data_IF_904566423028
#
_entry.id   IF_904566423028
#
_cell.length_a   1.000
_cell.length_b   1.000
_cell.length_c   1.000
_cell.angle_alpha   90.00
_cell.angle_beta   90.00
_cell.angle_gamma   90.00
#
_symmetry.space_group_name_H-M   'P 1'
#
loop_
_entity.id
_entity.type
_entity.pdbx_description
1 polymer ?
#
# COMPACT_ATOMS: atom_id res chain seq x y z
N UNK A 1 -5.02 17.80 -18.71
CA UNK A 1 -4.14 17.50 -17.98
C UNK A 1 -3.86 18.05 -17.04
N UNK A 2 -3.55 17.78 -15.54
CA UNK A 2 -3.71 18.51 -15.01
C UNK A 2 -2.45 18.83 -14.57
N UNK A 3 -2.11 20.59 -13.96
CA UNK A 3 -0.52 20.92 -13.83
C UNK A 3 0.28 19.73 -13.31
N UNK A 4 1.14 19.97 -13.02
CA UNK A 4 2.08 18.94 -12.61
C UNK A 4 2.57 19.33 -11.51
N UNK A 5 2.07 20.45 -10.90
CA UNK A 5 2.30 20.78 -9.59
C UNK A 5 0.74 20.79 -8.73
N UNK A 6 -0.25 20.22 -9.25
CA UNK A 6 -1.21 20.14 -8.67
C UNK A 6 -1.37 19.14 -7.20
N UNK A 7 -1.73 20.08 -6.13
CA UNK A 7 -1.65 19.09 -4.91
C UNK A 7 -3.52 18.66 -4.80
N UNK A 8 -3.30 17.29 -5.35
CA UNK A 8 -4.33 16.90 -5.55
C UNK A 8 -5.42 16.64 -4.40
N UNK A 9 -5.23 16.34 -3.52
CA UNK A 9 -5.85 15.93 -1.85
C UNK A 9 -6.55 17.16 -1.54
N UNK A 10 -5.16 18.61 -1.55
CA UNK A 10 -5.94 19.95 -1.78
C UNK A 10 -7.24 20.14 -2.43
N UNK A 11 -6.65 20.04 -3.45
CA UNK A 11 -7.88 20.12 -4.63
C UNK A 11 -9.07 19.71 -4.42
N UNK A 12 -8.93 18.26 -3.98
CA UNK A 12 -9.80 17.99 -4.17
C UNK A 12 -10.90 18.30 -2.93
N UNK A 13 -10.22 18.47 -1.26
CA UNK A 13 -10.66 18.77 -0.22
C UNK A 13 -11.78 20.10 -0.19
N UNK A 14 -10.97 21.29 -1.22
CA UNK A 14 -11.21 22.34 -1.22
C UNK A 14 -12.51 22.49 -2.81
N UNK A 15 -12.39 21.43 -3.18
CA UNK A 15 -13.02 21.49 -4.51
C UNK A 15 -14.73 21.71 -4.67
N UNK A 16 -15.12 21.33 -5.86
CA UNK A 16 -16.54 21.89 -6.03
C UNK A 16 -17.01 19.83 -5.97
N UNK A 17 -18.31 19.69 -5.46
CA UNK A 17 -18.77 18.56 -6.20
C UNK A 17 -18.42 17.50 -7.77
N UNK A 18 -17.84 18.58 -8.81
CA UNK A 18 -17.97 17.89 -10.41
C UNK A 18 -16.35 17.62 -10.37
N UNK A 19 -15.33 18.62 -9.58
CA UNK A 19 -14.09 18.32 -9.20
C UNK A 19 -13.61 17.27 -8.35
N UNK A 20 -14.51 17.02 -7.17
CA UNK A 20 -14.32 16.15 -6.52
C UNK A 20 -14.82 14.38 -7.14
N UNK A 21 -16.00 14.53 -8.26
CA UNK A 21 -16.25 13.75 -9.32
C UNK A 21 -15.50 13.21 -10.06
N UNK A 22 -14.68 14.19 -10.87
CA UNK A 22 -13.77 13.97 -11.53
C UNK A 22 -12.00 13.28 -10.93
N UNK A 23 -11.59 13.76 -9.68
CA UNK A 23 -10.71 12.94 -9.05
C UNK A 23 -11.21 11.35 -9.07
N UNK A 24 -12.58 10.88 -8.54
CA UNK A 24 -12.83 9.60 -8.27
C UNK A 24 -13.05 8.99 -9.55
N UNK A 25 -13.46 9.57 -10.48
CA UNK A 25 -13.15 8.85 -11.91
C UNK A 25 -11.81 8.48 -12.81
N UNK A 26 -10.89 9.49 -12.37
CA UNK A 26 -9.61 9.87 -12.90
C UNK A 26 -9.21 8.72 -12.05
N UNK A 27 -9.60 8.30 -10.66
CA UNK A 27 -8.57 6.97 -9.59
C UNK A 27 -9.21 5.68 -10.63
N UNK A 28 -10.46 5.14 -11.16
CA UNK A 28 -11.11 4.22 -11.63
C UNK A 28 -10.41 4.20 -12.89
N UNK A 29 -10.59 5.25 -13.64
CA UNK A 29 -9.46 5.26 -14.99
C UNK A 29 -8.07 4.77 -15.43
N UNK A 30 -7.01 4.90 -14.18
CA UNK A 30 -6.03 4.79 -13.94
C UNK A 30 -5.96 3.11 -13.39
N UNK A 31 -6.78 3.09 -12.89
CA UNK A 31 -6.52 1.58 -12.06
C UNK A 31 -6.66 0.37 -12.86
N UNK A 32 -8.42 1.01 -13.58
CA UNK A 32 -8.92 -0.10 -14.99
C UNK A 32 -7.53 -0.14 -15.77
N UNK A 33 -7.10 1.00 -16.35
CA UNK A 33 -6.66 1.32 -17.46
C UNK A 33 -4.91 0.61 -16.90
N UNK A 34 -4.36 0.48 -15.87
CA UNK A 34 -3.04 -0.48 -15.31
C UNK A 34 -3.13 -1.92 -15.22
N UNK A 35 -4.34 -2.07 -14.81
CA UNK A 35 -4.81 -3.64 -14.61
C UNK A 35 -4.63 -4.17 -15.96
N UNK A 36 -5.44 -4.01 -16.83
CA UNK A 36 -5.98 -3.54 -18.50
C UNK A 36 -3.90 -4.16 -19.13
N UNK A 37 -3.26 -2.98 -18.94
CA UNK A 37 -2.11 -2.51 -20.21
C UNK A 37 -1.11 -2.88 -19.37
N UNK A 38 -0.58 -2.89 -18.04
CA UNK A 38 0.85 -2.84 -17.21
C UNK A 38 1.82 -3.42 -18.19
N UNK A 39 1.38 -5.35 -18.86
CA UNK A 39 2.25 -5.39 -19.41
C UNK A 39 2.50 -4.90 -20.24
N UNK A 40 1.68 -4.40 -21.33
CA UNK A 40 2.18 -3.56 -22.41
C UNK A 40 2.74 -2.38 -22.23
N UNK A 41 2.78 -2.05 -20.74
CA UNK A 41 3.40 -0.34 -20.84
C UNK A 41 4.53 -0.61 -19.99
N UNK A 42 5.37 -2.26 -19.83
CA UNK A 42 6.26 -2.41 -19.13
C UNK A 42 7.39 -2.60 -20.31
N UNK A 43 6.99 -2.75 -21.46
CA UNK A 43 7.71 -3.11 -22.90
C UNK A 43 8.82 -1.83 -23.08
N UNK A 44 8.76 -0.79 -23.26
CA UNK A 44 9.10 0.25 -23.90
C UNK A 44 9.87 1.23 -22.90
N UNK A 45 10.95 2.14 -22.72
CA UNK A 45 11.20 2.96 -22.00
C UNK A 45 10.56 4.25 -22.29
N UNK A 46 10.23 4.27 -23.31
CA UNK A 46 8.66 5.92 -23.10
C UNK A 46 7.44 5.34 -22.77
N UNK A 47 6.98 4.12 -23.05
CA UNK A 47 5.42 3.40 -22.03
C UNK A 47 6.15 3.36 -20.77
N UNK A 48 7.44 2.93 -20.18
CA UNK A 48 7.65 2.94 -19.02
C UNK A 48 7.68 4.46 -18.05
N UNK A 49 8.00 5.43 -18.77
CA UNK A 49 7.96 6.73 -18.50
C UNK A 49 6.44 7.14 -18.13
N UNK A 50 5.75 6.80 -19.03
CA UNK A 50 4.15 7.22 -19.24
C UNK A 50 3.38 6.31 -18.15
N UNK A 51 3.50 5.12 -17.96
CA UNK A 51 3.33 4.27 -16.32
C UNK A 51 3.86 5.01 -15.29
N UNK A 52 5.19 5.34 -15.21
CA UNK A 52 5.48 5.95 -13.80
C UNK A 52 4.42 6.89 -13.48
N UNK A 53 4.93 8.13 -14.66
CA UNK A 53 3.93 9.44 -14.19
C UNK A 53 2.38 9.06 -14.23
N UNK A 54 1.69 8.16 -14.58
CA UNK A 54 0.53 7.75 -14.16
C UNK A 54 0.67 7.15 -12.46
N UNK A 55 1.61 6.25 -12.44
CA UNK A 55 1.63 5.49 -11.26
C UNK A 55 1.82 6.99 -9.79
N UNK A 56 2.18 7.65 -10.50
CA UNK A 56 2.62 9.42 -9.20
C UNK A 56 1.34 9.55 -9.18
N UNK A 57 0.69 9.86 -10.05
CA UNK A 57 -0.78 10.45 -10.52
C UNK A 57 -1.35 9.66 -9.24
N UNK A 58 -1.48 8.39 -9.23
CA UNK A 58 -2.55 7.15 -8.83
C UNK A 58 -1.72 7.75 -7.22
N UNK A 59 -0.61 7.50 -7.01
CA UNK A 59 -0.05 7.64 -5.61
C UNK A 59 -0.93 9.06 -5.00
N UNK A 60 -0.79 10.34 -5.71
CA UNK A 60 -1.09 11.17 -5.10
C UNK A 60 -2.64 11.39 -4.65
N UNK A 61 -3.39 10.66 -5.68
CA UNK A 61 -4.82 10.61 -5.62
C UNK A 61 -5.18 9.56 -4.44
N UNK A 62 -4.26 8.54 -3.90
CA UNK A 62 -4.37 7.73 -2.83
C UNK A 62 -4.01 8.70 -1.60
N UNK A 63 -3.61 9.54 -1.60
CA UNK A 63 -4.00 10.89 -0.37
C UNK A 63 -4.90 11.61 -0.28
N UNK A 64 -6.08 11.33 -0.90
CA UNK A 64 -7.17 11.72 -0.91
C UNK A 64 -7.82 10.98 0.39
N UNK A 65 -8.18 12.02 1.41
CA UNK A 65 -9.07 11.76 2.31
C UNK A 65 -10.76 11.69 2.02
N UNK A 66 -11.03 10.28 1.01
CA UNK A 66 -11.92 10.22 1.07
C UNK A 66 -11.48 8.41 0.70
N UNK A 67 -12.42 7.89 1.89
CA UNK A 67 -12.44 6.15 1.80
C UNK A 67 -12.93 5.31 0.17
N UNK A 68 -13.48 5.89 -0.13
CA UNK A 68 -14.24 5.09 -2.08
C UNK A 68 -13.12 5.48 -2.46
N UNK A 69 -12.32 6.32 -2.19
CA UNK A 69 -11.48 6.67 -3.90
C UNK A 69 -10.50 6.00 -3.22
N UNK A 70 -9.95 6.11 -1.97
CA UNK A 70 -8.76 5.24 -1.71
C UNK A 70 -8.93 3.65 -1.23
N UNK A 71 -10.53 3.18 -1.33
CA UNK A 71 -10.77 1.76 -1.89
C UNK A 71 -10.09 1.14 -3.22
N UNK A 72 -10.51 1.82 -3.96
CA UNK A 72 -10.37 1.83 -5.39
C UNK A 72 -9.13 1.90 -5.50
N UNK A 73 -7.47 2.83 -5.05
CA UNK A 73 -6.71 2.30 -4.97
C UNK A 73 -6.12 1.56 -4.79
N UNK A 74 -6.37 1.56 -3.61
CA UNK A 74 -5.58 0.08 -2.53
C UNK A 74 -5.78 -1.37 -3.08
N UNK A 75 -7.60 -1.50 -3.91
CA UNK A 75 -7.24 -2.75 -4.67
C UNK A 75 -6.31 -2.83 -5.73
N UNK A 76 -6.15 -1.39 -6.59
CA UNK A 76 -5.08 -2.10 -6.79
C UNK A 76 -3.69 -2.25 -7.25
N UNK A 77 -3.15 -1.14 -5.71
CA UNK A 77 -2.22 -1.42 -5.15
C UNK A 77 -1.54 -2.45 -4.67
N UNK A 78 -2.60 -3.18 -3.86
CA UNK A 78 -2.43 -4.95 -3.52
C UNK A 78 -1.91 -5.65 -4.48
N UNK A 79 -2.82 -5.48 -5.75
CA UNK A 79 -2.49 -6.34 -7.19
C UNK A 79 -1.43 -6.54 -7.43
N UNK A 80 -0.75 -5.24 -7.79
CA UNK A 80 0.63 -4.89 -8.32
C UNK A 80 1.70 -5.30 -7.32
N UNK A 81 1.80 -5.17 -6.12
CA UNK A 81 2.58 -5.56 -4.86
C UNK A 81 2.40 -6.94 -5.00
N UNK A 82 1.49 -7.61 -4.74
CA UNK A 82 1.56 -9.19 -5.25
C UNK A 82 2.07 -9.51 -6.77
N UNK A 83 1.77 -8.88 -7.40
CA UNK A 83 2.55 -9.44 -8.94
C UNK A 83 4.39 -9.45 -8.88
N UNK A 84 4.34 -8.11 -8.16
CA UNK A 84 5.80 -8.21 -7.79
C UNK A 84 6.28 -8.81 -7.03
N UNK A 85 5.89 -9.55 -6.02
CA UNK A 85 6.40 -10.07 -5.17
C UNK A 85 6.37 -11.60 -5.57
N UNK A 86 5.02 -12.13 -6.45
CA UNK A 86 5.57 -13.77 -6.59
C UNK A 86 6.11 -13.74 -7.92
N UNK A 87 6.58 -12.77 -8.82
CA UNK A 87 7.79 -12.78 -10.22
C UNK A 87 9.19 -12.59 -9.60
N UNK A 88 9.27 -12.32 -8.76
CA UNK A 88 10.45 -12.71 -7.88
C UNK A 88 11.08 -14.01 -7.18
N UNK A 89 9.75 -14.89 -6.77
CA UNK A 89 10.39 -15.51 -6.15
C UNK A 89 10.33 -16.86 -6.98
N UNK A 90 9.80 -16.97 -8.20
CA UNK A 90 9.99 -17.98 -9.26
C UNK A 90 11.12 -18.43 -9.61
N UNK A 91 12.48 -17.82 -9.01
CA UNK A 91 14.32 -18.39 -9.22
C UNK A 91 14.61 -18.99 -7.73
N UNK A 92 13.69 -19.29 -6.66
CA UNK A 92 14.63 -19.89 -5.64
C UNK A 92 13.49 -20.90 -5.78
N UNK A 93 13.37 -22.23 -5.94
CA UNK A 93 13.01 -23.46 -5.50
C UNK A 93 13.29 -24.34 -4.05
N UNK A 94 12.67 -23.53 -3.22
CA UNK A 94 12.43 -24.20 -1.81
C UNK A 94 11.20 -23.96 -1.42
N UNK A 95 10.40 -25.01 -1.27
CA UNK A 95 9.16 -25.09 -0.77
C UNK A 95 9.57 -25.20 0.72
N UNK A 96 9.30 -23.55 1.19
CA UNK A 96 8.70 -23.55 2.85
C UNK A 96 7.40 -23.98 3.02
N UNK A 97 6.84 -24.93 3.64
CA UNK A 97 5.62 -25.25 3.74
C UNK A 97 5.02 -24.45 4.87
N UNK A 98 4.78 -23.47 4.39
CA UNK A 98 4.26 -22.41 5.92
C UNK A 98 2.67 -21.88 5.84
N UNK A 99 2.28 -21.86 6.32
CA UNK A 99 0.79 -21.92 6.11
C UNK A 99 0.12 -20.73 5.76
N UNK A 100 -0.29 -19.26 5.39
CA UNK A 100 -1.31 -18.70 4.56
C UNK A 100 -2.26 -18.90 3.73
N UNK A 101 -2.27 -19.78 3.24
CA UNK A 101 -3.21 -20.34 2.34
C UNK A 101 -4.67 -19.89 2.59
N UNK A 102 -5.17 -18.57 2.96
CA UNK A 102 -7.10 -18.86 3.34
C UNK A 102 -6.45 -17.26 2.24
N UNK A 103 -6.29 -16.68 1.50
CA UNK A 103 -6.36 -15.43 0.52
C UNK A 103 -7.66 -15.84 -0.73
N UNK A 104 -8.50 -14.84 -0.89
CA UNK A 104 -9.50 -15.30 -2.21
C UNK A 104 -8.43 -15.47 -3.35
N UNK A 105 -8.80 -16.66 -4.46
CA UNK A 105 -8.67 -16.92 -5.14
C UNK A 105 -9.08 -15.59 -6.53
N UNK A 106 -8.54 -15.28 -6.46
CA UNK A 106 -8.58 -13.90 -7.70
C UNK A 106 -7.76 -14.42 -9.16
N UNK A 107 -8.01 -15.30 -9.16
CA UNK A 107 -7.39 -16.39 -10.89
C UNK A 107 -7.34 -15.24 -12.14
N UNK A 108 -6.10 -14.00 -12.10
CA UNK A 108 -5.84 -13.63 -13.21
C UNK A 108 -5.95 -14.32 -14.30
N UNK A 109 -6.31 -14.92 -15.07
CA UNK A 109 -6.50 -15.63 -16.72
C UNK A 109 -5.44 -15.83 -17.22
N UNK A 110 -4.24 -16.80 -16.72
CA UNK A 110 -3.47 -17.10 -17.44
C UNK A 110 -3.51 -18.13 -18.73
N UNK A 111 -3.45 -17.50 -19.78
CA UNK A 111 -3.25 -18.72 -20.73
C UNK A 111 -1.65 -19.03 -21.01
N UNK A 112 -1.67 -20.10 -20.69
CA UNK A 112 -0.30 -20.98 -20.78
C UNK A 112 -0.09 -21.04 -22.27
N UNK A 113 1.03 -20.22 -22.73
CA UNK A 113 2.51 -20.77 -23.73
C UNK A 113 3.87 -20.81 -23.43
N UNK A 114 4.44 -21.55 -23.54
CA UNK A 114 5.76 -21.97 -23.09
C UNK A 114 6.90 -21.25 -23.91
N UNK A 115 7.68 -20.69 -22.89
CA UNK A 115 9.13 -20.95 -23.02
C UNK A 115 9.96 -21.01 -22.03
N UNK A 116 10.67 -21.60 -21.56
CA UNK A 116 11.56 -21.63 -20.59
C UNK A 116 13.15 -21.05 -20.99
N UNK A 117 13.78 -20.26 -20.30
CA UNK A 117 15.38 -19.68 -19.94
C UNK A 117 15.21 -18.01 -20.00
N UNK A 118 15.12 -17.34 -18.81
CA UNK A 118 15.74 -16.50 -18.41
C UNK A 118 14.72 -15.41 -17.32
N UNK A 119 14.26 -16.41 -16.31
CA UNK A 119 13.59 -15.86 -15.26
C UNK A 119 14.03 -15.00 -14.18
N UNK A 120 15.55 -14.89 -14.07
CA UNK A 120 16.15 -14.02 -12.51
C UNK A 120 16.37 -12.84 -13.00
N UNK A 121 16.86 -12.67 -14.49
CA UNK A 121 17.58 -11.33 -14.69
C UNK A 121 16.04 -10.18 -14.87
N UNK A 122 15.43 -10.77 -15.63
CA UNK A 122 13.68 -10.08 -15.95
C UNK A 122 12.91 -9.85 -14.56
N UNK A 123 12.91 -10.44 -13.47
CA UNK A 123 12.23 -10.21 -12.48
C UNK A 123 13.25 -9.16 -11.24
N UNK A 124 14.34 -9.28 -11.39
CA UNK A 124 14.94 -8.33 -10.91
C UNK A 124 15.04 -7.15 -11.41
N UNK A 125 14.94 -6.63 -12.98
CA UNK A 125 14.89 -5.81 -14.02
C UNK A 125 13.00 -4.62 -13.58
N UNK A 126 12.52 -5.40 -13.51
CA UNK A 126 10.88 -5.14 -13.54
C UNK A 126 10.91 -4.50 -12.24
N UNK A 127 11.40 -5.17 -10.54
CA UNK A 127 11.31 -4.34 -9.42
C UNK A 127 12.17 -3.42 -9.30
N UNK A 128 13.32 -3.53 -10.00
CA UNK A 128 13.90 -2.22 -10.21
C UNK A 128 13.22 -1.11 -10.82
N UNK A 129 12.54 -1.17 -11.69
CA UNK A 129 11.53 -0.28 -12.60
C UNK A 129 10.47 0.28 -11.72
N UNK A 130 9.85 -0.46 -10.45
CA UNK A 130 8.88 0.28 -9.43
C UNK A 130 9.92 0.40 -8.07
N UNK A 131 11.12 0.45 -8.31
CA UNK A 131 11.23 0.97 -6.45
C UNK A 131 10.55 2.20 -5.97
N UNK A 132 11.07 3.16 -6.61
CA UNK A 132 10.27 4.75 -6.70
C UNK A 132 9.12 4.35 -6.31
N UNK A 133 7.52 4.15 -7.46
CA UNK A 133 6.35 4.03 -6.56
C UNK A 133 6.18 3.26 -5.70
N UNK A 134 7.05 2.40 -5.34
CA UNK A 134 7.10 1.32 -4.62
C UNK A 134 7.52 2.17 -2.59
N UNK A 135 8.68 2.59 -2.96
CA UNK A 135 8.91 3.28 -2.01
C UNK A 135 8.07 4.16 -1.69
N UNK A 136 7.31 5.17 -2.09
CA UNK A 136 6.33 5.93 -2.06
C UNK A 136 5.30 5.28 -1.50
N UNK A 137 4.47 4.17 -2.06
CA UNK A 137 3.60 3.29 -1.65
C UNK A 137 3.53 2.85 -0.08
N UNK A 138 4.70 2.46 0.09
CA UNK A 138 4.80 2.26 1.46
C UNK A 138 4.95 3.25 2.49
N UNK A 139 5.76 4.60 2.22
CA UNK A 139 5.46 5.53 3.58
C UNK A 139 3.90 5.92 3.25
N UNK A 140 2.83 6.15 2.24
CA UNK A 140 1.53 5.72 2.22
C UNK A 140 0.99 4.58 3.00
N UNK A 141 1.43 3.54 2.92
CA UNK A 141 0.46 2.60 3.70
C UNK A 141 0.94 2.41 5.40
N UNK A 142 2.04 3.36 5.45
CA UNK A 142 2.14 3.62 6.48
C UNK A 142 1.54 4.74 7.46
N UNK A 143 1.56 5.81 6.72
CA UNK A 143 0.72 6.90 7.20
C UNK A 143 -0.51 6.44 7.40
N UNK A 144 -1.41 5.80 6.43
CA UNK A 144 -2.57 5.89 6.60
C UNK A 144 -3.37 4.43 7.07
N UNK A 145 -2.33 3.55 7.87
CA UNK A 145 -2.57 2.05 8.66
C UNK A 145 -3.84 2.26 8.69
N UNK A 146 -4.87 1.63 8.47
CA UNK A 146 -6.13 1.17 8.99
C UNK A 146 -5.90 0.99 10.45
N UNK A 147 -6.76 1.34 11.30
CA UNK A 147 -6.79 1.18 12.54
C UNK A 147 -8.10 0.18 13.10
N UNK A 148 -7.99 -1.34 13.07
CA UNK A 148 -8.67 -2.00 12.86
C UNK A 148 -10.24 -2.25 14.58
N UNK A 149 -9.22 -1.46 15.48
CA UNK A 149 -10.04 -1.58 16.62
C UNK A 149 -9.76 0.25 17.32
N UNK A 150 -10.72 0.84 17.18
CA UNK A 150 -10.99 1.80 18.51
C UNK A 150 -11.13 2.31 19.42
N UNK A 151 -10.59 2.26 20.54
CA UNK A 151 -11.16 2.73 21.85
C UNK A 151 -11.52 4.43 21.91
N UNK A 152 -12.79 4.13 22.20
CA UNK A 152 -13.60 5.40 22.46
C UNK A 152 -13.64 5.60 23.91
N UNK A 153 -13.87 6.73 24.21
CA UNK A 153 -14.46 7.16 25.50
C UNK A 153 -15.30 7.89 25.59
N UNK A 154 -16.41 7.45 26.00
CA UNK A 154 -17.91 8.22 25.84
C UNK A 154 -18.36 8.03 27.71
N UNK A 155 -19.58 9.43 27.19
CA UNK A 155 -20.27 9.36 28.41
C UNK A 155 -21.60 8.18 28.38
N UNK A 156 -21.43 7.27 28.89
CA UNK A 156 -22.91 6.65 29.29
C UNK A 156 -24.14 7.56 29.47
N UNK A 157 -25.78 6.93 29.63
CA UNK A 157 -26.46 7.04 29.88
C UNK A 157 -26.51 7.60 31.38
N UNK A 158 -25.96 7.45 32.04
CA UNK A 158 -25.79 7.69 33.99
C UNK A 158 -24.95 9.04 33.92
N UNK A 159 -24.13 9.39 32.90
CA UNK A 159 -22.81 9.91 32.92
C UNK A 159 -21.17 9.84 33.36
N UNK A 160 -21.50 8.28 33.34
CA UNK A 160 -20.01 7.56 34.07
C UNK A 160 -19.36 7.58 32.35
N UNK A 161 -18.00 8.05 32.60
CA UNK A 161 -16.78 7.61 31.81
C UNK A 161 -16.97 6.59 31.60
N UNK A 162 -17.03 5.93 30.49
CA UNK A 162 -17.12 4.48 29.73
C UNK A 162 -15.87 4.16 28.84
N UNK A 163 -15.42 3.10 28.35
CA UNK A 163 -15.05 2.49 26.80
C UNK A 163 -15.49 1.65 26.07
N UNK A 164 -15.79 2.16 25.23
CA UNK A 164 -16.25 1.25 23.73
C UNK A 164 -15.37 1.35 22.94
N UNK A 165 -15.43 -0.15 22.90
CA UNK A 165 -14.89 -0.43 21.35
C UNK A 165 -15.60 -0.42 20.03
N UNK A 166 -15.18 0.51 19.04
CA UNK A 166 -15.48 0.34 17.87
C UNK A 166 -14.92 -0.66 16.75
N UNK A 167 -15.55 -1.75 15.99
CA UNK A 167 -14.84 -2.42 15.10
C UNK A 167 -15.95 -2.60 13.81
N UNK A 168 -15.81 -1.33 13.01
CA UNK A 168 -15.91 -1.62 12.08
C UNK A 168 -15.31 -2.69 10.99
N UNK A 169 -16.70 -3.70 9.71
CA UNK A 169 -16.00 -4.36 9.41
C UNK A 169 -15.28 -3.95 7.80
N UNK A 170 -15.51 -2.79 7.65
CA UNK A 170 -15.51 -2.40 6.60
C UNK A 170 -13.61 -1.66 6.58
N UNK A 171 -13.18 -1.16 7.63
CA UNK A 171 -11.86 -1.13 8.18
C UNK A 171 -10.91 -2.19 8.53
N UNK A 172 -12.11 -2.88 9.35
CA UNK A 172 -11.09 -4.81 9.30
C UNK A 172 -10.60 -5.20 8.17
N UNK A 173 -11.56 -5.23 7.07
CA UNK A 173 -10.94 -5.35 5.28
C UNK A 173 -10.37 -4.57 5.13
N UNK A 174 -10.22 -3.09 5.06
CA UNK A 174 -9.11 -2.88 4.36
C UNK A 174 -7.88 -2.68 5.35
N UNK A 175 -7.88 -2.75 6.62
CA UNK A 175 -6.35 -3.42 7.40
C UNK A 175 -6.00 -4.13 7.00
N UNK A 176 -6.90 -5.51 6.19
CA UNK A 176 -5.95 -7.08 6.18
C UNK A 176 -5.34 -6.67 5.16
N UNK A 177 -6.16 -6.00 3.68
CA UNK A 177 -5.80 -5.97 2.02
C UNK A 177 -4.31 -4.92 2.73
N UNK A 178 -4.36 -3.40 3.58
CA UNK A 178 -3.14 -3.21 3.92
C UNK A 178 -1.93 -3.40 4.33
N UNK A 179 -2.44 -4.33 5.37
CA UNK A 179 -1.38 -5.34 6.63
C UNK A 179 -0.47 -6.33 5.01
N UNK A 180 -1.45 -6.77 4.65
CA UNK A 180 -0.55 -7.94 3.45
C UNK A 180 -0.13 -6.67 2.53
N UNK A 181 -0.41 -5.92 2.16
CA UNK A 181 0.32 -5.00 1.18
C UNK A 181 1.47 -4.55 1.46
N UNK A 182 1.48 -4.06 3.20
CA UNK A 182 2.84 -3.53 3.60
C UNK A 182 3.88 -5.09 3.82
N UNK A 183 3.23 -5.71 4.37
CA UNK A 183 4.15 -7.18 4.30
C UNK A 183 4.90 -7.63 3.12
N UNK A 184 4.74 -7.32 1.87
CA UNK A 184 4.93 -7.75 0.72
C UNK A 184 6.16 -6.85 0.25
N UNK A 185 5.71 -5.48 0.25
CA UNK A 185 6.63 -3.88 0.26
C UNK A 185 7.67 -3.97 1.40
N UNK A 186 7.47 -4.62 2.45
CA UNK A 186 9.01 -4.64 3.10
C UNK A 186 9.61 -6.27 3.00
N UNK A 187 9.14 -7.07 2.17
CA UNK A 187 9.85 -7.87 1.51
C UNK A 187 10.49 -7.97 0.49
N UNK A 188 9.85 -6.63 -0.67
CA UNK A 188 10.62 -6.12 -1.41
C UNK A 188 11.62 -5.35 -1.30
N UNK A 189 11.54 -4.90 -0.15
CA UNK A 189 12.74 -3.86 0.27
C UNK A 189 12.44 -3.35 1.83
N UNK A 190 13.29 -4.47 2.94
CA UNK A 190 12.82 -4.28 4.28
C UNK A 190 13.84 -3.25 4.52
N UNK A 191 15.31 -2.79 4.16
CA UNK A 191 15.53 -1.29 3.92
C UNK A 191 15.29 -0.57 4.28
N UNK A 192 14.59 -0.02 3.02
CA UNK A 192 13.75 1.04 2.86
C UNK A 192 12.58 1.15 3.96
N UNK A 193 11.79 0.15 4.41
CA UNK A 193 10.37 -0.12 5.36
C UNK A 193 11.61 0.62 6.52
N UNK A 194 12.55 -0.49 7.40
CA UNK A 194 12.75 0.29 8.33
C UNK A 194 13.71 1.44 8.75
N UNK A 195 13.75 2.20 7.27
CA UNK A 195 14.38 3.58 7.24
C UNK A 195 13.20 4.24 7.60
N UNK A 196 12.35 4.50 6.34
CA UNK A 196 10.63 5.11 6.57
C UNK A 196 10.07 4.93 8.22
N UNK A 197 10.01 3.71 8.74
CA UNK A 197 9.43 3.52 10.00
C UNK A 197 10.22 4.39 11.10
N UNK A 198 11.47 3.91 11.05
CA UNK A 198 12.47 4.97 11.76
C UNK A 198 12.40 6.20 11.94
N UNK A 199 12.40 6.94 10.64
CA UNK A 199 12.39 8.03 10.39
C UNK A 199 11.16 8.88 10.68
N UNK A 200 9.63 8.24 10.96
CA UNK A 200 8.09 8.43 11.15
C UNK A 200 8.29 8.16 12.99
N UNK A 201 8.87 7.77 13.17
CA UNK A 201 9.50 7.02 15.17
C UNK A 201 10.16 8.27 15.42
N UNK A 202 11.09 8.45 14.73
CA UNK A 202 11.70 9.47 15.14
C UNK A 202 10.79 10.94 14.90
N UNK A 203 10.35 11.34 14.19
CA UNK A 203 9.55 12.37 13.88
C UNK A 203 8.00 12.25 15.15
N UNK A 204 8.00 11.32 15.37
CA UNK A 204 7.12 11.70 16.82
C UNK A 204 7.88 11.56 18.20
N UNK A 205 9.04 11.15 18.27
CA UNK A 205 9.40 11.71 19.41
C UNK A 205 10.25 12.65 19.58
N UNK A 206 10.45 13.55 18.38
CA UNK A 206 11.14 15.13 18.17
C UNK A 206 10.00 15.65 18.20
N UNK A 207 8.60 15.53 18.24
CA UNK A 207 7.33 16.32 18.29
C UNK A 207 6.84 16.83 17.39
N UNK A 208 7.39 16.90 16.39
CA UNK A 208 7.54 17.38 13.95
C UNK A 208 6.18 16.92 13.82
N UNK A 209 5.89 15.58 14.02
CA UNK A 209 4.78 14.91 13.76
C UNK A 209 3.60 14.76 14.93
N UNK A 210 3.86 15.05 16.05
CA UNK A 210 3.10 13.60 17.14
C UNK A 210 1.66 14.48 17.38
N UNK A 211 0.85 13.44 16.69
CA UNK A 211 -0.46 13.77 17.23
C UNK A 211 -0.90 12.41 17.73
N UNK A 212 -1.33 12.23 18.75
CA UNK A 212 -1.69 10.99 19.10
C UNK A 212 -2.37 9.51 18.24
N UNK A 213 -3.30 10.38 16.87
CA UNK A 213 -3.72 9.31 16.10
C UNK A 213 -2.76 8.99 14.87
N UNK A 214 -1.48 10.12 14.85
CA UNK A 214 -0.43 9.47 13.95
C UNK A 214 0.54 9.09 14.42
N UNK A 215 0.66 8.48 15.88
CA UNK A 215 1.13 7.93 16.58
C UNK A 215 0.76 6.18 16.71
N UNK A 216 -0.41 6.55 17.07
CA UNK A 216 -1.58 5.42 17.01
C UNK A 216 -1.38 4.72 15.62
N UNK A 217 -1.35 5.24 14.66
CA UNK A 217 -1.42 4.86 12.77
C UNK A 217 0.14 4.18 12.37
N UNK A 218 1.27 4.67 12.94
CA UNK A 218 2.63 4.05 13.21
C UNK A 218 2.66 3.22 13.98
N UNK A 219 1.86 2.62 14.68
CA UNK A 219 1.97 1.50 15.84
C UNK A 219 1.44 0.15 15.24
N UNK A 220 0.17 0.28 14.60
CA UNK A 220 -0.51 -0.49 13.83
C UNK A 220 0.41 -0.76 12.42
N UNK A 221 0.82 0.22 12.21
CA UNK A 221 1.96 -0.27 11.04
C UNK A 221 2.86 -1.20 11.38
N UNK A 222 3.56 -0.79 12.42
CA UNK A 222 4.87 -1.53 12.80
C UNK A 222 4.58 -3.04 13.42
N UNK A 223 3.43 -2.89 13.95
CA UNK A 223 2.74 -4.11 14.30
C UNK A 223 2.16 -5.09 13.53
N UNK A 224 1.90 -4.54 11.88
CA UNK A 224 0.92 -5.47 11.08
C UNK A 224 2.40 -6.06 10.56
N UNK A 225 3.50 -5.64 10.18
CA UNK A 225 4.82 -6.64 9.67
C UNK A 225 5.81 -7.36 10.82
N UNK A 226 5.25 -7.10 12.16
CA UNK A 226 5.74 -7.84 13.07
C UNK A 226 5.50 -9.20 12.85
N UNK A 227 6.51 -10.42 13.04
CA UNK A 227 6.42 -11.98 12.56
C UNK A 227 6.49 -12.03 11.50
N UNK A 228 6.74 -11.37 10.09
CA UNK A 228 6.62 -11.53 8.67
C UNK A 228 8.39 -11.06 8.59
N UNK A 229 8.97 -10.77 9.06
CA UNK A 229 10.19 -10.82 8.79
C UNK A 229 11.39 -11.74 9.56
N UNK A 230 12.21 -11.65 8.80
CA UNK A 230 13.30 -13.07 9.22
C UNK A 230 13.81 -12.55 10.93
N UNK A 231 14.44 -13.49 11.79
CA UNK A 231 13.89 -13.47 13.16
C UNK A 231 15.53 -11.83 13.46
N UNK A 232 16.31 -12.25 12.56
CA UNK A 232 17.49 -11.35 13.08
C UNK A 232 17.25 -9.53 12.37
N UNK A 233 16.67 -9.59 11.31
CA UNK A 233 15.61 -8.59 10.97
C UNK A 233 15.05 -7.79 11.67
N UNK A 234 14.01 -8.60 12.48
CA UNK A 234 12.89 -7.83 13.31
C UNK A 234 13.38 -7.72 14.65
N UNK A 235 14.82 -9.22 15.76
CA UNK A 235 14.97 -8.18 16.15
C UNK A 235 16.16 -6.72 15.94
N UNK A 236 16.56 -6.67 15.32
CA UNK A 236 17.18 -5.18 15.02
C UNK A 236 16.40 -4.00 14.23
N UNK A 237 15.10 -4.77 14.11
CA UNK A 237 14.14 -3.54 13.81
C UNK A 237 12.93 -2.88 15.14
N UNK A 238 12.64 -4.27 15.73
CA UNK A 238 11.52 -4.54 17.04
C UNK A 238 12.09 -4.34 18.24
N UNK A 239 13.29 -4.39 18.62
CA UNK A 239 14.43 -4.91 20.03
C UNK A 239 15.62 -4.18 20.21
#
# INVERSE_FOLDING_TARGET
>A
ALPRNTNIPEAYANGSDDEQAFVQNLAIFFTQFFKAHVKLLETTPELQSGLLNGLEYLLNISYVDEPEVFKVCLDYWHALVCDLFQFGDSGNGSRGQDGFANAVDFTFGTSAGGSQQNGSSSGSQRRALYSTPMSKLRMLMISRMAKPEEVLIVEDENGNIVRETLKDNDVLVQYKIMRESLIYLAHLDHKDTEQQMLEKLSNQLNGREYTWNTLNTLCWAIGSISGSMQEDQENRFLV
#
